data_IF_471597468047
#
_entry.id   IF_471597468047
#
_cell.length_a   1.000
_cell.length_b   1.000
_cell.length_c   1.000
_cell.angle_alpha   90.00
_cell.angle_beta   90.00
_cell.angle_gamma   90.00
#
_symmetry.space_group_name_H-M   'P 1'
#
loop_
_entity.id
_entity.type
_entity.pdbx_description
1 polymer ?
#
# COMPACT_ATOMS: atom_id res chain seq x y z
N UNK A 1 17.20 20.31 -6.53
CA UNK A 1 16.83 21.42 -7.34
C UNK A 1 17.71 21.76 -8.54
N UNK A 2 19.22 21.17 -8.57
CA UNK A 2 19.58 21.31 -9.90
C UNK A 2 19.00 20.24 -10.92
N UNK A 3 18.91 19.28 -10.81
CA UNK A 3 18.32 18.50 -11.55
C UNK A 3 16.82 18.79 -12.34
N UNK A 4 16.53 19.25 -11.60
CA UNK A 4 14.78 19.63 -12.06
C UNK A 4 14.76 20.41 -13.10
N UNK A 5 16.39 21.50 -13.60
CA UNK A 5 16.41 23.03 -14.32
C UNK A 5 17.05 21.75 -15.43
N UNK A 6 17.29 20.94 -15.46
CA UNK A 6 18.18 20.24 -16.68
C UNK A 6 17.32 19.39 -17.99
N UNK A 7 15.89 19.04 -17.26
CA UNK A 7 15.05 18.26 -18.32
C UNK A 7 13.87 19.67 -18.94
N UNK A 8 14.31 19.51 -20.02
CA UNK A 8 13.07 21.20 -20.85
C UNK A 8 12.18 20.84 -20.93
N UNK A 9 11.60 19.25 -20.71
CA UNK A 9 10.14 19.58 -20.46
C UNK A 9 9.50 18.54 -19.44
N UNK A 10 8.38 18.78 -19.40
CA UNK A 10 7.73 17.59 -18.04
C UNK A 10 7.45 16.64 -18.60
N UNK A 11 7.64 14.97 -18.05
CA UNK A 11 7.62 13.71 -18.29
C UNK A 11 6.22 13.56 -17.47
N UNK A 12 5.19 12.81 -18.83
CA UNK A 12 3.89 12.70 -18.24
C UNK A 12 4.05 11.27 -17.09
N UNK A 13 3.39 10.86 -16.06
CA UNK A 13 3.58 10.21 -15.34
C UNK A 13 2.22 9.84 -14.82
N UNK A 14 1.16 8.42 -14.14
CA UNK A 14 0.48 8.01 -13.65
C UNK A 14 0.51 8.43 -12.48
N UNK A 15 0.06 8.47 -11.77
CA UNK A 15 -0.84 8.76 -10.64
C UNK A 15 -2.44 7.72 -10.43
N UNK A 16 -2.62 7.62 -8.50
CA UNK A 16 -4.04 6.94 -8.36
C UNK A 16 -4.42 8.08 -8.02
N UNK A 17 -5.92 8.11 -8.78
CA UNK A 17 -6.97 8.54 -8.30
C UNK A 17 -7.99 7.82 -7.70
N UNK A 18 -8.35 7.83 -6.86
CA UNK A 18 -9.44 6.98 -5.66
C UNK A 18 -10.96 8.30 -5.01
N UNK A 19 -11.89 6.59 -5.57
CA UNK A 19 -13.14 8.04 -4.73
C UNK A 19 -13.25 6.93 -4.32
N UNK A 20 -14.14 7.64 -2.88
CA UNK A 20 -14.47 6.51 -1.60
C UNK A 20 -15.56 6.87 -1.47
N UNK A 21 -16.58 5.98 -1.69
CA UNK A 21 -17.82 6.28 -1.73
C UNK A 21 -18.83 6.21 -0.32
N UNK A 22 -18.46 5.69 0.87
CA UNK A 22 -19.25 5.52 2.28
C UNK A 22 -19.15 7.67 2.58
N UNK A 23 -17.80 7.72 2.48
CA UNK A 23 -17.70 9.04 3.10
C UNK A 23 -17.65 10.55 1.96
N UNK A 24 -18.09 9.75 0.67
CA UNK A 24 -17.62 10.90 -0.41
C UNK A 24 -16.51 11.65 -0.84
N UNK A 25 -15.67 10.84 -0.31
CA UNK A 25 -14.22 11.51 -0.54
C UNK A 25 -13.57 10.95 -1.66
N UNK A 26 -12.21 12.02 -2.06
CA UNK A 26 -11.81 11.63 -3.49
C UNK A 26 -10.51 12.42 -2.82
N UNK A 27 -8.80 11.76 -3.63
CA UNK A 27 -7.92 12.11 -3.93
C UNK A 27 -7.00 11.70 -4.68
N UNK A 28 -5.96 11.31 -4.28
CA UNK A 28 -4.59 11.15 -5.15
C UNK A 28 -4.04 10.97 -4.55
N UNK A 29 -2.93 9.47 -4.99
CA UNK A 29 -1.54 8.87 -4.49
C UNK A 29 -0.46 9.29 -5.68
N UNK A 30 0.54 9.11 -5.13
CA UNK A 30 1.22 9.39 -6.27
C UNK A 30 2.60 7.64 -6.08
N UNK A 31 2.20 7.16 -5.20
CA UNK A 31 2.90 5.67 -5.13
C UNK A 31 1.94 4.62 -5.01
N UNK A 32 1.29 4.69 -3.69
CA UNK A 32 0.14 3.83 -3.37
C UNK A 32 -1.05 4.19 -1.95
N UNK A 33 -2.21 3.09 -1.77
CA UNK A 33 -2.78 3.25 -1.17
C UNK A 33 -3.03 1.85 -0.66
N UNK A 34 -3.27 1.85 0.84
CA UNK A 34 -3.13 0.71 1.51
C UNK A 34 -3.76 0.46 2.42
N UNK A 35 -4.64 -0.80 2.90
CA UNK A 35 -6.10 -1.23 3.84
C UNK A 35 -5.10 -2.47 4.65
N UNK A 36 -5.04 -2.19 6.24
CA UNK A 36 -4.60 -3.33 6.70
C UNK A 36 -2.99 -3.01 7.74
N UNK A 37 -2.38 -4.47 7.32
CA UNK A 37 -1.05 -4.08 7.88
C UNK A 37 -0.31 -2.71 7.58
N UNK A 38 -0.04 -2.67 6.06
CA UNK A 38 0.90 -1.38 5.69
C UNK A 38 0.53 0.08 6.32
N UNK A 39 -0.81 0.11 6.07
CA UNK A 39 -1.53 1.64 7.29
C UNK A 39 -1.38 0.95 8.72
N UNK A 40 -1.56 0.17 9.19
CA UNK A 40 -1.16 -0.43 10.99
C UNK A 40 0.54 0.37 10.93
N UNK A 41 1.10 -0.19 10.17
CA UNK A 41 2.52 0.55 10.34
C UNK A 41 2.86 1.86 10.32
N UNK A 42 1.91 2.53 9.58
CA UNK A 42 2.05 3.84 9.29
C UNK A 42 1.61 4.31 10.59
N UNK A 43 0.56 4.20 10.82
CA UNK A 43 -0.35 4.69 12.38
C UNK A 43 0.68 4.47 13.62
N UNK A 44 1.55 2.91 13.80
CA UNK A 44 2.18 2.71 14.62
C UNK A 44 3.68 3.86 14.57
N UNK A 45 3.30 3.75 13.25
CA UNK A 45 4.76 4.83 13.18
C UNK A 45 4.73 6.35 13.54
N UNK A 46 3.80 6.75 13.08
CA UNK A 46 3.12 8.37 13.69
C UNK A 46 3.00 8.12 14.88
N UNK A 47 2.53 7.37 15.90
CA UNK A 47 1.94 7.16 16.92
C UNK A 47 2.90 6.99 18.25
N UNK A 48 3.89 6.29 17.84
CA UNK A 48 5.14 5.78 18.17
C UNK A 48 5.59 7.02 19.63
N UNK A 49 5.61 6.58 20.56
CA UNK A 49 6.15 7.29 22.08
C UNK A 49 7.32 7.34 21.68
N UNK A 50 7.76 5.91 21.37
CA UNK A 50 9.55 5.68 21.14
C UNK A 50 10.28 6.63 20.29
N UNK A 51 9.70 7.62 19.31
CA UNK A 51 10.09 7.99 18.05
C UNK A 51 11.00 9.27 18.71
N UNK A 52 10.66 10.29 19.43
CA UNK A 52 11.35 11.11 20.34
C UNK A 52 12.40 10.42 20.97
N UNK A 53 12.20 9.50 21.74
CA UNK A 53 13.59 9.07 22.13
C UNK A 53 14.76 8.63 21.40
N UNK A 54 14.70 7.78 20.78
CA UNK A 54 15.47 7.17 19.18
C UNK A 54 16.00 7.88 18.28
N UNK A 55 15.40 9.15 18.28
CA UNK A 55 15.49 10.33 17.13
C UNK A 55 16.87 10.91 18.12
N UNK A 56 17.20 11.19 19.46
CA UNK A 56 18.06 11.77 20.04
C UNK A 56 19.64 10.48 19.90
N UNK A 57 19.44 9.43 19.52
CA UNK A 57 20.21 8.42 19.46
C UNK A 57 20.69 8.34 17.79
N UNK A 58 20.19 9.10 16.81
CA UNK A 58 20.28 8.48 15.14
C UNK A 58 19.62 7.21 15.14
N UNK A 59 18.90 6.40 15.93
CA UNK A 59 18.24 5.14 15.31
C UNK A 59 17.03 5.16 14.99
N UNK A 60 16.66 5.77 14.21
CA UNK A 60 15.28 6.03 13.41
C UNK A 60 15.14 4.35 12.43
N UNK A 61 16.10 3.41 12.93
CA UNK A 61 15.86 2.17 11.46
C UNK A 61 15.19 1.36 12.30
N UNK A 62 15.80 1.45 14.03
CA UNK A 62 14.95 0.50 14.79
C UNK A 62 13.02 0.84 15.66
N UNK A 63 13.12 2.51 15.32
CA UNK A 63 12.26 3.01 15.73
C UNK A 63 10.89 2.68 14.77
N UNK A 64 11.18 2.27 13.38
CA UNK A 64 10.52 1.80 12.31
C UNK A 64 10.53 0.14 12.38
N UNK A 65 11.62 -0.55 12.64
CA UNK A 65 11.48 -1.73 13.16
C UNK A 65 10.25 -2.27 13.94
N UNK A 66 10.76 -1.51 14.91
CA UNK A 66 10.15 -1.95 16.13
C UNK A 66 7.81 -1.16 15.66
N UNK A 67 7.66 -0.64 14.93
CA UNK A 67 6.26 -0.07 14.41
C UNK A 67 6.01 -1.36 13.51
N UNK A 68 7.07 -1.99 12.53
CA UNK A 68 6.47 -2.77 11.94
C UNK A 68 5.91 -4.39 12.41
N UNK A 69 7.16 -4.65 13.99
CA UNK A 69 6.70 -5.86 14.66
C UNK A 69 5.46 -5.68 15.53
N UNK A 70 5.25 -4.54 15.86
CA UNK A 70 4.09 -3.96 16.49
C UNK A 70 2.53 -4.27 15.79
N UNK A 71 2.52 -3.55 14.22
CA UNK A 71 1.88 -3.87 13.65
C UNK A 71 1.74 -5.47 13.52
N UNK A 72 2.69 -5.86 13.02
CA UNK A 72 2.78 -7.26 12.42
C UNK A 72 1.80 -8.21 13.82
N UNK A 73 1.93 -7.80 14.83
CA UNK A 73 1.97 -8.67 16.17
C UNK A 73 -0.11 -8.35 16.42
N UNK A 74 -0.43 -7.17 16.38
CA UNK A 74 -1.61 -6.33 16.26
C UNK A 74 -2.74 -6.85 15.01
N UNK A 75 -2.55 -6.75 13.73
CA UNK A 75 -2.93 -6.55 12.79
C UNK A 75 -3.90 -8.30 12.85
N UNK A 76 -5.04 -8.12 12.91
CA UNK A 76 -6.02 -9.23 12.80
C UNK A 76 -6.31 -9.39 11.02
N UNK A 77 -6.47 -10.55 10.83
CA UNK A 77 -6.90 -11.01 9.14
C UNK A 77 -8.61 -10.20 9.30
N UNK A 78 -8.85 -9.31 7.80
CA UNK A 78 -10.33 -8.97 7.62
C UNK A 78 -10.79 -9.40 6.22
N UNK A 79 -11.70 -9.44 6.03
CA UNK A 79 -12.73 -9.83 4.64
C UNK A 79 -12.89 -8.15 3.99
N UNK A 80 -11.95 -8.54 2.64
CA UNK A 80 -12.56 -8.01 1.65
C UNK A 80 -13.09 -8.09 0.43
N UNK A 81 -13.96 -7.43 -0.56
CA UNK A 81 -14.78 -7.75 -1.54
C UNK A 81 -14.08 -6.94 -2.35
N UNK A 82 -13.35 -7.23 -3.64
CA UNK A 82 -12.58 -6.68 -4.75
C UNK A 82 -13.18 -6.84 -6.11
N UNK A 83 -13.59 -5.94 -7.04
CA UNK A 83 -13.69 -5.98 -8.37
C UNK A 83 -12.95 -5.70 -9.28
N UNK A 84 -12.36 -6.20 -10.36
CA UNK A 84 -11.35 -5.95 -11.16
C UNK A 84 -11.87 -6.26 -12.34
N UNK A 85 -12.07 -5.67 -13.22
CA UNK A 85 -12.73 -5.65 -14.79
C UNK A 85 -14.61 -6.77 -14.63
N UNK A 86 -15.09 -6.09 -13.62
CA UNK A 86 -16.55 -6.40 -13.70
C UNK A 86 -16.61 -8.16 -12.81
N UNK A 87 -15.72 -8.33 -12.82
CA UNK A 87 -15.50 -9.89 -11.86
C UNK A 87 -15.43 -9.28 -10.55
N UNK A 88 -15.98 -9.94 -9.43
CA UNK A 88 -15.70 -10.00 -8.15
C UNK A 88 -15.42 -11.14 -7.69
N UNK A 89 -14.02 -10.89 -6.46
CA UNK A 89 -13.36 -11.71 -5.73
C UNK A 89 -14.08 -11.25 -4.19
N UNK A 90 -13.55 -12.58 -3.42
CA UNK A 90 -13.49 -12.60 -2.05
C UNK A 90 -12.94 -12.89 -1.28
N UNK A 91 -12.34 -12.10 -0.40
CA UNK A 91 -11.10 -12.78 0.31
C UNK A 91 -11.14 -12.48 2.22
N UNK A 92 -11.66 -13.59 2.66
CA UNK A 92 -12.20 -13.42 3.62
C UNK A 92 -11.17 -13.35 4.92
N UNK A 93 -9.83 -13.63 4.63
CA UNK A 93 -8.62 -13.88 5.36
C UNK A 93 -7.59 -12.66 5.18
N UNK A 94 -7.80 -11.54 4.18
CA UNK A 94 -6.57 -10.71 4.29
C UNK A 94 -5.89 -9.59 5.23
N UNK A 95 -5.05 -9.36 5.06
CA UNK A 95 -3.37 -8.97 6.15
C UNK A 95 -3.45 -7.58 5.60
N UNK A 96 -2.85 -7.77 4.20
CA UNK A 96 -2.36 -6.58 3.76
C UNK A 96 -3.44 -6.24 2.40
N UNK A 97 -3.84 -5.28 1.86
CA UNK A 97 -4.69 -4.75 0.78
C UNK A 97 -3.65 -3.91 0.21
N UNK A 98 -3.17 -3.84 -0.82
CA UNK A 98 -2.33 -2.33 -1.34
C UNK A 98 -2.45 -2.47 -2.62
N UNK A 99 -2.87 -0.90 -3.34
CA UNK A 99 -2.74 -0.64 -4.68
C UNK A 99 -1.75 0.35 -4.94
N UNK A 100 -1.11 0.14 -5.76
CA UNK A 100 0.19 0.74 -5.96
C UNK A 100 0.00 0.97 -7.72
N UNK A 101 0.80 2.40 -7.89
CA UNK A 101 1.71 2.24 -9.47
C UNK A 101 3.28 2.74 -9.36
N UNK A 102 3.77 2.16 -7.98
CA UNK A 102 5.30 1.97 -8.03
C UNK A 102 5.19 0.82 -7.22
N UNK A 103 6.85 0.51 -7.34
CA UNK A 103 7.55 -1.07 -7.23
C UNK A 103 7.13 -1.27 -5.57
N UNK A 104 7.50 -0.14 -5.25
CA UNK A 104 8.11 -0.02 -3.44
C UNK A 104 7.42 0.54 -2.59
N UNK A 105 6.91 0.05 -1.41
CA UNK A 105 6.91 0.36 -0.11
C UNK A 105 7.34 1.59 0.18
N UNK A 106 7.54 2.37 1.23
CA UNK A 106 8.31 3.00 2.01
C UNK A 106 9.64 2.17 2.66
N UNK A 107 10.63 2.43 2.76
CA UNK A 107 11.99 1.83 3.02
C UNK A 107 12.30 0.65 1.67
N UNK A 108 11.72 1.02 1.09
CA UNK A 108 12.74 -0.16 -0.01
C UNK A 108 12.07 -1.61 -0.23
N UNK A 109 10.46 -2.14 0.15
CA UNK A 109 10.16 -3.15 0.01
C UNK A 109 9.01 -3.30 -1.42
N UNK A 110 9.82 -4.19 -1.96
CA UNK A 110 9.10 -4.61 -3.77
C UNK A 110 8.00 -5.21 -3.11
N UNK A 111 6.66 -4.42 -3.00
CA UNK A 111 5.69 -5.08 -2.87
C UNK A 111 4.80 -5.37 -4.23
N UNK A 112 5.16 -4.17 -5.04
CA UNK A 112 4.35 -4.58 -6.44
C UNK A 112 5.72 -4.37 -7.57
N UNK A 113 6.18 -5.44 -7.81
CA UNK A 113 7.34 -5.52 -8.64
C UNK A 113 7.05 -5.17 -9.58
N UNK A 114 6.21 -5.21 -10.30
CA UNK A 114 5.41 -5.19 -11.78
C UNK A 114 5.22 -3.90 -12.11
N UNK A 115 4.59 -2.94 -10.90
CA UNK A 115 3.91 -1.77 -11.14
C UNK A 115 4.67 -0.54 -11.63
N UNK A 116 4.46 0.14 -12.37
CA UNK A 116 5.33 1.41 -13.08
C UNK A 116 4.35 2.94 -13.53
N UNK A 117 4.79 3.87 -13.36
CA UNK A 117 4.93 5.06 -13.22
C UNK A 117 4.03 5.71 -14.82
N UNK A 118 4.60 4.52 -15.70
CA UNK A 118 4.34 4.84 -17.29
C UNK A 118 2.84 4.04 -17.77
N UNK A 119 2.44 3.19 -16.41
CA UNK A 119 1.66 2.26 -16.88
C UNK A 119 0.07 2.86 -16.80
N UNK A 120 -0.63 2.84 -17.51
CA UNK A 120 -2.04 3.33 -17.29
C UNK A 120 -3.21 2.40 -16.43
N UNK A 121 -2.54 1.37 -15.63
CA UNK A 121 -3.34 0.45 -15.16
C UNK A 121 -2.69 0.60 -13.49
N UNK A 122 -3.46 -0.05 -12.38
CA UNK A 122 -3.42 0.23 -11.26
C UNK A 122 -2.93 -1.28 -10.91
N UNK A 123 -1.92 -1.38 -9.92
CA UNK A 123 -1.67 -2.55 -9.62
C UNK A 123 -2.33 -2.86 -8.36
N UNK A 124 -3.07 -3.88 -7.62
CA UNK A 124 -3.20 -4.36 -6.88
C UNK A 124 -2.72 -5.75 -6.15
N UNK A 125 -2.07 -5.77 -4.57
CA UNK A 125 -1.55 -6.62 -4.26
C UNK A 125 -2.28 -7.36 -2.74
N UNK A 126 -2.65 -8.10 -2.54
CA UNK A 126 -3.34 -9.03 -1.97
C UNK A 126 -2.53 -9.85 -1.37
N UNK A 127 -2.43 -9.86 0.22
CA UNK A 127 -1.88 -11.20 1.29
C UNK A 127 -2.28 -11.57 2.25
N UNK A 128 -2.72 -12.74 1.96
CA UNK A 128 -3.50 -13.48 3.27
C UNK A 128 -2.89 -13.73 4.59
N UNK A 129 -3.64 -13.59 5.55
CA UNK A 129 -3.07 -13.86 7.21
C UNK A 129 -2.11 -15.11 6.84
N UNK A 130 -0.90 -15.06 6.96
CA UNK A 130 -0.27 -16.35 7.39
C UNK A 130 0.25 -16.58 8.77
N UNK A 131 0.66 -17.85 8.77
CA UNK A 131 1.30 -18.44 10.42
C UNK A 131 2.62 -17.98 10.45
N UNK A 132 2.47 -17.36 11.81
CA UNK A 132 3.96 -17.03 11.82
C UNK A 132 5.13 -17.35 12.02
N UNK A 133 5.18 -18.63 11.88
CA UNK A 133 6.38 -19.46 11.40
C UNK A 133 6.47 -18.98 9.49
N UNK A 134 5.78 -19.02 9.04
CA UNK A 134 6.26 -18.62 7.76
C UNK A 134 6.10 -16.86 6.93
N UNK A 135 6.33 -16.01 8.60
CA UNK A 135 6.11 -14.63 8.03
C UNK A 135 7.85 -14.20 7.97
N UNK A 136 8.98 -15.21 8.09
CA UNK A 136 10.06 -14.98 7.55
C UNK A 136 10.11 -15.27 5.81
N UNK A 137 9.55 -16.23 5.99
CA UNK A 137 9.61 -17.12 4.34
C UNK A 137 8.80 -16.19 3.68
N UNK A 138 7.88 -15.10 4.03
CA UNK A 138 7.12 -14.56 2.70
C UNK A 138 7.56 -13.07 2.76
N UNK A 139 8.45 -13.08 3.62
CA UNK A 139 9.49 -11.57 3.59
C UNK A 139 10.79 -11.94 2.42
N UNK A 140 10.81 -12.89 3.17
CA UNK A 140 12.11 -13.54 1.79
C UNK A 140 11.74 -13.12 0.47
N UNK A 141 10.41 -13.80 0.14
CA UNK A 141 9.75 -13.85 -1.15
C UNK A 141 9.70 -12.86 -1.61
N UNK A 142 8.90 -11.68 -0.96
CA UNK A 142 8.76 -9.99 -1.34
C UNK A 142 10.35 -9.48 -1.44
N UNK A 143 11.28 -9.56 -0.75
CA UNK A 143 12.75 -9.04 -1.19
C UNK A 143 13.23 -9.60 -2.30
N UNK A 144 12.92 -11.32 -2.66
CA UNK A 144 13.48 -11.41 -4.15
C UNK A 144 12.06 -11.58 -4.99
N UNK A 145 11.14 -10.86 -4.79
CA UNK A 145 9.76 -10.09 -5.89
C UNK A 145 9.17 -11.61 -6.68
N UNK A 146 9.25 -12.38 -5.61
CA UNK A 146 8.91 -13.74 -5.84
C UNK A 146 7.49 -14.19 -5.30
N UNK A 147 6.96 -12.97 -4.46
CA UNK A 147 5.73 -13.47 -3.64
C UNK A 147 4.64 -13.60 -4.50
N UNK A 148 4.52 -12.45 -5.87
CA UNK A 148 3.47 -12.53 -6.46
C UNK A 148 3.13 -13.96 -7.34
N UNK A 149 3.99 -14.76 -7.05
CA UNK A 149 3.13 -16.29 -8.04
C UNK A 149 2.84 -16.94 -6.60
N UNK A 150 2.95 -16.91 -5.12
CA UNK A 150 2.76 -17.31 -4.29
C UNK A 150 1.20 -17.75 -3.94
N UNK A 151 0.84 -19.06 -3.87
CA UNK A 151 -0.82 -19.00 -3.25
C UNK A 151 -1.06 -17.96 -2.16
N UNK A 152 -0.07 -17.57 -1.03
CA UNK A 152 -0.52 -16.42 0.11
C UNK A 152 -0.75 -15.11 -0.23
N UNK A 153 -0.63 -14.52 -1.94
CA UNK A 153 -0.61 -13.74 -2.45
C UNK A 153 -1.46 -13.62 -4.01
N UNK A 154 -2.36 -12.46 -4.07
CA UNK A 154 -3.47 -12.65 -5.05
C UNK A 154 -2.99 -11.00 -5.78
N UNK A 155 -2.15 -11.10 -6.93
CA UNK A 155 -1.96 -9.61 -7.50
C UNK A 155 -2.57 -9.72 -8.85
N UNK A 156 -3.41 -8.47 -9.14
CA UNK A 156 -4.38 -7.88 -9.90
C UNK A 156 -4.00 -6.78 -10.60
N UNK A 157 -4.13 -6.53 -11.51
CA UNK A 157 -3.73 -5.48 -12.98
C UNK A 157 -4.49 -4.73 -13.74
N UNK A 158 -5.53 -3.95 -13.62
CA UNK A 158 -6.28 -3.22 -14.29
C UNK A 158 -6.33 -1.83 -14.52
N UNK A 159 -7.11 -1.21 -15.04
CA UNK A 159 -7.66 0.08 -15.22
C UNK A 159 -8.45 0.46 -14.16
N UNK A 160 -9.49 -0.18 -13.71
CA UNK A 160 -10.04 0.44 -12.60
C UNK A 160 -10.24 -0.65 -11.94
N UNK A 161 -10.40 -0.74 -10.53
CA UNK A 161 -10.28 -1.57 -9.41
C UNK A 161 -10.77 -1.22 -8.27
N UNK A 162 -12.16 -2.08 -7.51
CA UNK A 162 -12.93 -1.70 -6.95
C UNK A 162 -12.57 -2.29 -5.45
N UNK A 163 -12.49 -1.72 -4.53
CA UNK A 163 -11.96 -2.50 -3.15
C UNK A 163 -13.48 -2.13 -1.63
N UNK A 164 -14.07 -3.29 -1.48
CA UNK A 164 -14.87 -2.86 -0.37
C UNK A 164 -14.18 -3.67 1.11
N UNK A 165 -14.50 -3.09 2.12
CA UNK A 165 -14.36 -3.48 3.94
C UNK A 165 -15.91 -3.28 4.24
N UNK A 166 -16.40 -4.15 4.67
CA UNK A 166 -17.08 -3.37 5.86
C UNK A 166 -16.94 -3.68 7.12
N UNK A 167 -15.55 -3.77 7.83
CA UNK A 167 -14.74 -3.79 9.17
C UNK A 167 -14.18 -2.91 9.20
N UNK A 168 -14.02 -1.96 10.00
CA UNK A 168 -13.41 -0.75 9.87
C UNK A 168 -11.57 -1.07 10.15
N UNK A 169 -11.00 -0.82 9.72
CA UNK A 169 -9.62 -0.92 9.46
C UNK A 169 -8.73 0.29 9.17
N UNK A 170 -7.31 0.38 9.28
CA UNK A 170 -6.73 1.30 9.23
C UNK A 170 -5.93 1.68 7.62
N UNK A 171 -6.37 2.81 7.16
CA UNK A 171 -6.18 2.88 5.94
C UNK A 171 -4.81 3.64 5.87
N UNK A 172 -4.44 4.19 4.84
CA UNK A 172 -3.13 4.82 4.45
C UNK A 172 -3.18 5.07 2.67
N UNK A 173 -2.81 6.51 2.64
CA UNK A 173 -2.53 7.21 1.10
C UNK A 173 -0.91 7.87 1.14
N UNK A 174 -0.08 6.85 0.33
CA UNK A 174 1.22 7.73 0.40
C UNK A 174 2.04 8.06 1.68
N UNK A 175 1.58 7.14 2.94
CA UNK A 175 1.99 7.53 4.23
C UNK A 175 1.28 8.14 5.17
N UNK A 176 0.15 8.69 5.05
CA UNK A 176 -0.65 9.70 5.20
C UNK A 176 -1.78 9.16 5.72
N UNK A 177 -2.23 9.32 6.85
CA UNK A 177 -3.43 8.56 7.88
C UNK A 177 -5.16 8.99 7.30
N UNK A 178 -5.54 7.58 6.75
CA UNK A 178 -7.03 7.91 5.74
C UNK A 178 -8.21 7.72 7.30
N UNK A 179 -7.53 6.91 8.57
CA UNK A 179 -8.02 6.52 9.62
C UNK A 179 -8.63 4.97 9.84
N UNK A 180 -9.11 4.65 10.98
CA UNK A 180 -9.47 3.47 11.00
C UNK A 180 -11.12 3.81 10.66
N UNK A 181 -11.57 2.96 9.76
CA UNK A 181 -12.67 3.31 9.11
C UNK A 181 -12.96 2.05 7.99
N UNK A 182 -14.33 1.36 7.85
CA UNK A 182 -14.81 1.02 6.99
C UNK A 182 -14.48 1.66 5.30
N UNK A 183 -14.46 0.74 4.23
CA UNK A 183 -13.88 0.92 2.97
C UNK A 183 -15.17 0.96 2.05
N UNK A 184 -14.92 2.04 1.13
CA UNK A 184 -16.15 1.62 -0.20
C UNK A 184 -14.91 2.35 -1.43
N UNK A 185 -13.92 1.83 -1.77
CA UNK A 185 -12.86 2.35 -2.55
C UNK A 185 -12.87 2.23 -4.55
N UNK A 186 -13.04 3.07 -5.24
CA UNK A 186 -12.87 3.13 -6.35
C UNK A 186 -11.29 3.68 -6.95
N UNK A 187 -10.37 2.71 -7.39
CA UNK A 187 -9.28 3.13 -7.95
C UNK A 187 -9.58 3.26 -9.26
N UNK A 188 -8.64 4.51 -10.14
CA UNK A 188 -8.25 4.11 -11.59
C UNK A 188 -6.78 5.37 -11.69
N UNK A 189 -6.51 5.15 -12.63
CA UNK A 189 -4.93 6.22 -12.73
C UNK A 189 -5.73 7.43 -13.77
N UNK A 190 -5.01 8.82 -13.54
CA UNK A 190 -4.57 9.95 -13.84
C UNK A 190 -3.36 10.11 -14.25
N UNK A 191 -3.45 11.02 -15.69
CA UNK A 191 -2.00 11.35 -15.89
C UNK A 191 -1.72 12.80 -15.68
N UNK A 192 -0.78 13.37 -15.39
CA UNK A 192 0.13 13.69 -14.78
C UNK A 192 1.11 14.26 -14.93
N UNK A 193 1.54 15.94 -15.52
CA UNK A 193 2.63 16.39 -15.86
C UNK A 193 4.16 16.51 -14.65
N UNK A 194 5.07 16.04 -14.70
CA UNK A 194 5.90 16.24 -13.60
C UNK A 194 7.52 16.44 -14.29
N UNK A 195 7.77 18.06 -13.52
CA UNK A 195 9.30 17.92 -13.67
C UNK A 195 10.58 16.90 -12.72
N UNK A 196 11.37 16.20 -12.98
CA UNK A 196 12.19 15.26 -12.55
C UNK A 196 13.78 15.02 -13.42
#
# INVERSE_FOLDING_TARGET
MKQIIQNKQPQECSIIYYNEGIYQEEGLALNNIGIGLDAAIVYETNHSKIKGLLQKFNLHSFSYLSSVVKALLKQRPFPILVEVNGKQYSFPKTYLCTTSNHPYFGGGVPIAPNASVHNEKVDLVIIEKPSWLKVPWIAFNIFRKTHLNKKFCHYFQANKIKIVSTIAEHGQADGEEMGERSFDITFTIKKQLFWY
#
